data_IF_363103678737
#
_entry.id   IF_363103678737
#
_cell.length_a   1.000
_cell.length_b   1.000
_cell.length_c   1.000
_cell.angle_alpha   90.00
_cell.angle_beta   90.00
_cell.angle_gamma   90.00
#
_symmetry.space_group_name_H-M   'P 1'
#
loop_
_entity.id
_entity.type
_entity.pdbx_description
1 polymer ?
#
# COMPACT_ATOMS: atom_id res chain seq x y z
N UNK A 1 14.99 26.00 -3.14
CA UNK A 1 13.73 25.16 -3.70
C UNK A 1 13.74 25.63 -5.07
N UNK A 2 14.49 24.55 -5.58
CA UNK A 2 14.51 24.17 -6.78
C UNK A 2 13.17 23.52 -7.38
N UNK A 3 11.84 23.70 -8.05
CA UNK A 3 11.10 23.27 -8.97
C UNK A 3 11.59 22.65 -9.95
N UNK A 4 11.57 20.95 -10.23
CA UNK A 4 11.90 20.03 -11.25
C UNK A 4 11.51 20.72 -12.60
N UNK A 5 10.20 21.31 -12.09
CA UNK A 5 9.86 21.54 -13.48
C UNK A 5 10.50 22.64 -14.72
N UNK A 6 11.29 23.14 -14.49
CA UNK A 6 11.82 24.34 -14.72
C UNK A 6 13.57 24.24 -15.32
N UNK A 7 14.04 23.03 -15.19
CA UNK A 7 15.60 22.35 -15.37
C UNK A 7 15.65 21.61 -16.86
N UNK A 8 14.51 20.75 -17.24
CA UNK A 8 14.82 19.88 -18.01
C UNK A 8 14.68 20.21 -19.30
N UNK A 9 13.99 21.28 -20.00
CA UNK A 9 13.43 21.39 -21.27
C UNK A 9 14.82 22.46 -22.06
N UNK A 10 15.83 22.27 -21.31
CA UNK A 10 17.71 22.43 -22.02
C UNK A 10 18.52 21.73 -22.05
N UNK A 11 18.48 20.45 -21.24
CA UNK A 11 19.19 18.75 -21.98
C UNK A 11 18.65 18.33 -22.63
N UNK A 12 19.23 18.37 -23.61
CA UNK A 12 19.16 17.52 -24.68
C UNK A 12 19.91 17.32 -25.18
N UNK A 13 21.16 17.16 -24.63
CA UNK A 13 22.69 17.11 -25.20
C UNK A 13 23.63 16.13 -24.06
N UNK A 14 22.82 15.83 -22.60
CA UNK A 14 23.75 15.05 -21.61
C UNK A 14 23.22 14.00 -21.89
N UNK A 15 24.00 13.10 -21.81
CA UNK A 15 23.89 11.38 -21.79
C UNK A 15 24.17 11.09 -20.49
N UNK A 16 24.14 12.10 -19.23
CA UNK A 16 24.58 11.93 -17.64
C UNK A 16 23.87 13.50 -17.26
N UNK A 17 23.08 12.94 -16.13
CA UNK A 17 22.24 13.91 -15.35
C UNK A 17 22.88 13.76 -13.97
N UNK A 18 23.27 14.54 -13.09
CA UNK A 18 23.81 14.08 -11.51
C UNK A 18 23.32 15.50 -10.91
N UNK A 19 22.13 14.93 -10.25
CA UNK A 19 21.82 15.87 -8.93
C UNK A 19 21.68 15.31 -7.81
N UNK A 20 22.48 14.60 -7.25
CA UNK A 20 22.83 13.83 -6.13
C UNK A 20 22.86 15.05 -5.23
N UNK A 21 22.62 15.15 -3.79
CA UNK A 21 22.82 15.86 -2.78
C UNK A 21 22.21 17.38 -2.95
N UNK A 22 21.13 17.36 -3.69
CA UNK A 22 20.18 18.52 -3.44
C UNK A 22 19.31 18.69 -2.64
N UNK A 23 18.55 20.31 -2.51
CA UNK A 23 17.29 19.95 -1.98
C UNK A 23 15.89 20.20 -2.79
N UNK A 24 16.20 18.62 -3.88
CA UNK A 24 14.79 18.99 -4.87
C UNK A 24 13.67 18.17 -3.56
N UNK A 25 12.35 18.78 -4.23
CA UNK A 25 11.09 18.41 -3.62
C UNK A 25 10.75 17.90 -4.96
N UNK A 26 9.18 17.29 -4.52
CA UNK A 26 8.17 17.08 -5.11
C UNK A 26 8.14 15.74 -5.87
N UNK A 27 7.82 15.18 -6.99
CA UNK A 27 7.77 14.07 -7.84
C UNK A 27 8.59 14.04 -9.18
N UNK A 28 9.14 13.31 -9.04
CA UNK A 28 10.10 12.91 -10.56
C UNK A 28 8.97 13.57 -11.79
N UNK A 29 9.13 14.18 -12.24
CA UNK A 29 8.95 14.13 -13.44
C UNK A 29 8.36 13.37 -14.96
N UNK A 30 7.17 12.58 -15.35
CA UNK A 30 7.66 12.02 -16.04
C UNK A 30 8.13 11.98 -17.80
N UNK A 31 8.27 13.54 -17.79
CA UNK A 31 8.87 14.04 -19.17
C UNK A 31 10.47 13.50 -19.09
N UNK A 32 11.38 13.13 -18.43
CA UNK A 32 12.44 12.42 -18.12
C UNK A 32 12.76 11.36 -18.37
N UNK A 33 11.64 10.75 -18.69
CA UNK A 33 11.58 9.28 -20.15
C UNK A 33 11.82 9.82 -21.74
N UNK A 34 11.40 10.90 -21.46
CA UNK A 34 11.56 11.64 -22.98
C UNK A 34 13.51 11.81 -23.46
N UNK A 35 14.20 11.66 -22.30
CA UNK A 35 15.82 11.88 -22.71
C UNK A 35 15.92 10.21 -23.02
N UNK A 36 16.11 10.33 -23.99
CA UNK A 36 16.39 9.05 -24.80
C UNK A 36 17.76 8.50 -25.23
N UNK A 37 18.51 9.65 -24.69
CA UNK A 37 19.97 9.33 -24.81
C UNK A 37 20.76 9.47 -23.73
N UNK A 38 19.90 9.22 -22.56
CA UNK A 38 20.27 9.31 -21.25
C UNK A 38 20.79 8.01 -20.98
N UNK A 39 21.98 8.40 -20.39
CA UNK A 39 22.82 6.69 -19.79
C UNK A 39 22.80 6.72 -18.20
N UNK A 40 22.81 8.02 -17.83
CA UNK A 40 23.25 8.08 -15.90
C UNK A 40 21.96 8.95 -15.63
N UNK A 41 21.18 8.87 -14.44
CA UNK A 41 20.40 9.26 -14.21
C UNK A 41 20.32 9.21 -12.31
N UNK A 42 21.07 10.63 -11.69
CA UNK A 42 21.39 10.83 -10.31
C UNK A 42 20.80 11.27 -9.69
N UNK A 43 19.93 11.00 -8.60
CA UNK A 43 19.01 12.03 -8.25
C UNK A 43 19.02 11.52 -6.36
N UNK A 44 19.91 10.73 -5.72
CA UNK A 44 19.82 10.25 -4.59
C UNK A 44 20.58 11.63 -3.59
N UNK A 45 20.02 11.86 -2.42
CA UNK A 45 19.79 12.16 -1.57
C UNK A 45 19.09 13.67 -1.40
N UNK A 46 17.74 13.55 -1.89
CA UNK A 46 17.27 14.91 -2.14
C UNK A 46 15.71 14.32 -1.20
N UNK A 47 14.92 15.09 -1.68
CA UNK A 47 13.27 15.08 -0.90
C UNK A 47 12.55 14.88 -2.02
N UNK A 48 12.89 14.22 -2.80
CA UNK A 48 11.74 14.05 -3.68
C UNK A 48 10.41 13.15 -3.46
N UNK A 49 9.38 12.92 -3.80
CA UNK A 49 8.59 11.88 -3.43
C UNK A 49 7.35 11.54 -4.24
N UNK A 50 6.43 10.68 -4.07
CA UNK A 50 5.83 10.22 -5.03
C UNK A 50 6.42 9.06 -5.92
N UNK A 51 5.38 8.56 -6.61
CA UNK A 51 5.73 7.10 -7.80
C UNK A 51 6.91 7.12 -8.20
N UNK A 52 8.00 6.49 -8.73
CA UNK A 52 8.61 6.71 -9.61
C UNK A 52 7.37 6.38 -11.21
N UNK A 53 8.13 7.58 -11.81
CA UNK A 53 7.32 7.31 -13.40
C UNK A 53 7.42 6.00 -14.12
N UNK A 54 6.09 5.35 -14.28
CA UNK A 54 6.94 4.33 -15.13
C UNK A 54 7.09 4.65 -16.86
N UNK A 55 7.37 5.96 -17.03
CA UNK A 55 8.24 6.45 -18.44
C UNK A 55 9.32 6.36 -18.04
N UNK A 56 10.44 6.83 -17.29
CA UNK A 56 11.56 6.00 -17.14
C UNK A 56 11.68 4.84 -17.43
N UNK A 57 10.99 4.06 -17.75
CA UNK A 57 11.04 2.76 -18.65
C UNK A 57 11.27 2.68 -19.57
N UNK A 58 10.94 3.78 -20.81
CA UNK A 58 11.42 4.21 -21.88
C UNK A 58 12.84 4.94 -22.22
N UNK A 59 13.68 4.97 -21.06
CA UNK A 59 15.07 5.43 -21.36
C UNK A 59 15.95 3.88 -22.18
N UNK A 60 15.57 3.84 -23.22
CA UNK A 60 16.79 2.42 -23.84
C UNK A 60 17.91 2.49 -23.36
N UNK A 61 18.80 3.87 -23.25
CA UNK A 61 20.48 3.98 -23.56
C UNK A 61 20.21 4.13 -21.98
N UNK A 62 19.56 3.93 -20.94
CA UNK A 62 20.27 4.09 -19.65
C UNK A 62 20.83 3.02 -18.74
N UNK A 63 21.71 3.48 -18.32
CA UNK A 63 22.83 2.41 -17.96
C UNK A 63 23.29 2.06 -15.82
N UNK A 64 22.57 3.81 -15.56
CA UNK A 64 23.02 4.07 -13.92
C UNK A 64 21.62 4.58 -13.68
N UNK A 65 20.47 4.08 -12.65
CA UNK A 65 19.58 4.96 -12.14
C UNK A 65 20.16 4.86 -10.55
N UNK A 66 20.16 5.99 -9.89
CA UNK A 66 19.98 6.26 -7.81
C UNK A 66 19.10 7.12 -8.23
N UNK A 67 18.40 6.44 -7.28
CA UNK A 67 17.08 7.22 -6.61
C UNK A 67 17.15 6.92 -5.13
N UNK A 68 18.45 6.90 -4.21
CA UNK A 68 18.63 6.18 -3.04
C UNK A 68 17.92 7.66 -2.41
N UNK A 69 18.11 7.40 -0.93
CA UNK A 69 18.13 8.44 0.23
C UNK A 69 16.92 9.97 -0.53
N UNK A 70 15.72 9.17 -0.52
CA UNK A 70 14.63 9.97 -0.80
C UNK A 70 13.05 9.66 -0.50
N UNK A 71 12.06 9.97 -0.61
CA UNK A 71 10.68 9.97 0.06
C UNK A 71 9.84 9.34 -1.24
N UNK A 72 10.56 8.80 -2.09
CA UNK A 72 10.19 8.22 -2.76
C UNK A 72 8.58 7.22 -2.36
N UNK A 73 7.45 6.85 -3.12
CA UNK A 73 6.53 6.02 -2.57
C UNK A 73 6.06 4.52 -4.05
N UNK A 74 5.40 3.97 -3.73
CA UNK A 74 4.52 2.90 -4.36
C UNK A 74 5.40 1.74 -4.56
N UNK A 75 4.89 0.90 -5.85
CA UNK A 75 5.53 0.03 -6.44
C UNK A 75 6.46 0.73 -7.64
N UNK A 76 8.07 -0.24 -7.88
CA UNK A 76 8.63 -0.11 -9.01
C UNK A 76 8.37 -0.23 -10.40
N UNK A 77 8.32 0.31 -10.99
CA UNK A 77 7.41 0.27 -12.76
C UNK A 77 8.11 -1.19 -13.11
N UNK A 78 7.42 -2.03 -13.80
CA UNK A 78 7.14 -3.62 -14.44
C UNK A 78 8.69 -3.51 -15.53
N UNK A 79 8.37 -2.11 -15.95
CA UNK A 79 9.41 -1.63 -17.11
C UNK A 79 11.25 -1.38 -16.62
N UNK A 80 10.98 -0.64 -15.55
CA UNK A 80 12.36 -0.62 -15.18
C UNK A 80 12.64 -1.72 -14.39
N UNK A 81 11.68 -2.58 -14.08
CA UNK A 81 12.66 -3.84 -12.86
C UNK A 81 13.10 -4.72 -13.53
N UNK A 82 12.54 -4.99 -15.50
CA UNK A 82 13.28 -5.56 -16.54
C UNK A 82 14.58 -5.32 -17.37
N UNK A 83 14.74 -3.79 -16.85
CA UNK A 83 15.75 -3.29 -17.73
C UNK A 83 17.43 -3.52 -16.73
N UNK A 84 18.17 -4.06 -17.40
CA UNK A 84 19.38 -4.27 -17.46
C UNK A 84 20.60 -3.41 -17.25
N UNK A 85 20.21 -2.58 -15.72
CA UNK A 85 21.13 -1.29 -15.35
C UNK A 85 21.32 -1.60 -13.71
N UNK A 86 21.75 -0.80 -13.47
CA UNK A 86 22.58 -0.47 -12.28
C UNK A 86 21.70 0.30 -11.15
N UNK A 87 20.49 -0.51 -10.72
CA UNK A 87 19.28 0.64 -10.20
C UNK A 87 19.97 0.59 -8.49
N UNK A 88 19.61 1.69 -8.33
CA UNK A 88 20.00 2.01 -6.63
C UNK A 88 18.59 2.64 -6.38
N UNK A 89 17.56 1.99 -5.02
CA UNK A 89 16.33 2.92 -4.92
C UNK A 89 16.92 2.54 -3.05
N UNK A 90 17.76 2.11 -2.50
CA UNK A 90 18.02 1.95 -1.04
C UNK A 90 17.36 3.06 -0.43
N UNK A 91 16.69 3.19 0.64
CA UNK A 91 16.51 4.52 1.75
C UNK A 91 15.37 5.13 1.44
N UNK A 92 14.36 4.19 0.32
CA UNK A 92 12.98 4.80 0.17
C UNK A 92 12.27 4.37 1.17
N UNK A 93 11.53 4.69 2.26
CA UNK A 93 10.49 3.85 3.32
C UNK A 93 9.64 3.84 2.65
N UNK A 94 8.60 4.16 1.61
CA UNK A 94 7.26 4.28 1.14
C UNK A 94 7.56 3.37 -0.30
N UNK A 95 8.25 3.25 -0.62
CA UNK A 95 8.90 2.44 -1.70
C UNK A 95 8.72 0.85 -1.08
N UNK A 96 7.63 0.29 -2.41
CA UNK A 96 7.41 -1.13 -2.37
C UNK A 96 8.04 -1.73 -3.34
N UNK A 97 8.98 -2.60 -2.83
CA UNK A 97 10.10 -3.22 -3.94
C UNK A 97 8.94 -4.57 -4.23
N UNK A 98 8.25 -5.26 -3.99
CA UNK A 98 7.37 -6.06 -3.85
C UNK A 98 8.33 -7.05 -4.63
N UNK A 99 8.48 -8.02 -3.26
CA UNK A 99 9.01 -9.29 -3.64
C UNK A 99 7.33 -10.23 -2.95
N UNK A 100 6.53 -9.59 -2.45
CA UNK A 100 5.14 -9.80 -1.97
C UNK A 100 4.35 -9.36 -2.91
N UNK A 101 3.79 -10.60 -3.65
CA UNK A 101 2.99 -10.84 -4.23
C UNK A 101 1.14 -10.45 -3.50
N UNK A 102 0.85 -9.36 -4.21
CA UNK A 102 -0.20 -8.41 -3.86
C UNK A 102 -1.51 -9.77 -3.59
N UNK A 103 -1.38 -10.64 -4.43
CA UNK A 103 -2.75 -11.56 -4.37
C UNK A 103 -2.63 -11.90 -3.08
N UNK A 104 -1.32 -12.95 -2.34
CA UNK A 104 -1.42 -13.50 -1.40
C UNK A 104 -1.68 -12.54 -0.30
N UNK A 105 -1.44 -11.43 -0.64
CA UNK A 105 -1.32 -10.26 0.68
C UNK A 105 -2.83 -10.49 0.63
N UNK A 106 -4.44 -9.74 -0.47
CA UNK A 106 -5.34 -10.13 -0.65
C UNK A 106 -5.79 -11.20 -0.25
N UNK A 107 -5.78 -12.49 -0.06
CA UNK A 107 -5.86 -13.52 0.18
C UNK A 107 -6.40 -13.74 1.60
N UNK A 108 -4.90 -13.69 2.26
CA UNK A 108 -4.50 -13.57 3.64
C UNK A 108 -5.94 -12.09 4.10
N UNK A 109 -5.57 -10.98 4.12
CA UNK A 109 -6.68 -10.17 4.24
C UNK A 109 -8.20 -10.97 4.23
N UNK A 110 -8.38 -10.99 2.83
CA UNK A 110 -9.83 -11.93 3.10
C UNK A 110 -10.14 -13.81 3.58
N UNK A 111 -9.29 -13.96 3.82
CA UNK A 111 -9.50 -14.82 5.20
C UNK A 111 -9.67 -14.25 6.54
N UNK A 112 -8.99 -13.42 7.39
CA UNK A 112 -9.14 -12.44 8.39
C UNK A 112 -10.73 -12.27 8.62
N UNK A 113 -11.03 -11.26 7.11
CA UNK A 113 -12.14 -10.73 7.33
C UNK A 113 -13.43 -11.84 7.46
N UNK A 114 -13.47 -13.14 6.77
CA UNK A 114 -14.25 -14.28 6.69
C UNK A 114 -14.53 -14.57 8.86
N UNK A 115 -13.08 -14.93 8.78
CA UNK A 115 -12.97 -15.33 9.85
C UNK A 115 -13.63 -14.48 10.93
N UNK A 116 -13.28 -13.19 11.10
CA UNK A 116 -14.31 -11.70 11.85
C UNK A 116 -15.98 -12.59 11.86
N UNK A 117 -16.07 -11.93 10.39
CA UNK A 117 -17.51 -11.87 10.81
C UNK A 117 -17.98 -13.30 10.92
N UNK A 118 -17.47 -15.08 10.70
CA UNK A 118 -18.49 -16.17 11.37
C UNK A 118 -18.08 -16.20 12.90
N UNK A 119 -16.82 -15.05 13.63
CA UNK A 119 -17.02 -15.33 14.95
C UNK A 119 -18.16 -14.07 15.14
N UNK A 120 -18.37 -13.01 14.73
CA UNK A 120 -20.01 -11.98 14.98
C UNK A 120 -20.69 -12.74 14.62
N UNK A 121 -20.94 -13.67 13.64
CA UNK A 121 -22.48 -14.38 13.58
C UNK A 121 -22.37 -15.25 14.24
N UNK A 122 -21.38 -16.22 15.25
CA UNK A 122 -21.72 -17.04 16.18
C UNK A 122 -21.82 -16.31 17.46
N UNK A 123 -21.17 -15.08 17.77
CA UNK A 123 -21.95 -14.68 19.02
C UNK A 123 -22.82 -14.02 18.78
N UNK A 124 -23.47 -13.53 17.89
CA UNK A 124 -25.50 -12.99 17.26
C UNK A 124 -25.93 -13.98 17.72
N UNK A 125 -25.39 -15.42 17.43
CA UNK A 125 -26.69 -16.63 17.75
C UNK A 125 -26.64 -16.95 18.76
N UNK A 126 -25.41 -16.73 19.87
CA UNK A 126 -25.32 -17.55 20.95
C UNK A 126 -25.90 -16.54 22.09
N UNK A 127 -25.93 -14.87 21.63
CA UNK A 127 -26.43 -13.90 22.37
C UNK A 127 -28.50 -14.29 22.12
N UNK A 128 -28.66 -14.30 20.55
CA UNK A 128 -29.69 -15.05 20.76
C UNK A 128 -30.30 -16.61 21.59
N UNK A 129 -29.69 -17.14 21.36
CA UNK A 129 -30.06 -18.49 22.23
C UNK A 129 -30.31 -18.57 23.83
N UNK A 130 -29.17 -17.97 24.16
CA UNK A 130 -29.23 -17.38 25.40
C UNK A 130 -30.84 -16.61 26.14
N UNK A 131 -30.88 -15.52 25.26
CA UNK A 131 -32.10 -14.72 25.37
C UNK A 131 -33.51 -15.91 25.05
N UNK A 132 -33.14 -16.99 24.62
CA UNK A 132 -34.95 -17.59 24.28
C UNK A 132 -34.46 -18.76 25.33
N UNK A 133 -33.23 -19.10 26.31
CA UNK A 133 -32.97 -19.60 27.12
C UNK A 133 -33.62 -19.30 28.32
N UNK A 134 -33.10 -18.42 28.80
CA UNK A 134 -33.89 -17.17 30.10
C UNK A 134 -35.23 -17.02 30.07
N UNK A 135 -35.98 -16.55 28.76
CA UNK A 135 -37.27 -16.39 28.34
C UNK A 135 -38.22 -17.96 29.06
N UNK A 136 -37.97 -18.98 28.71
CA UNK A 136 -38.54 -20.27 28.69
C UNK A 136 -38.30 -20.51 30.22
N UNK A 137 -36.76 -20.43 31.00
CA UNK A 137 -37.10 -20.37 32.29
C UNK A 137 -38.42 -19.65 32.95
N UNK A 138 -38.08 -18.37 32.69
CA UNK A 138 -39.24 -17.28 33.61
C UNK A 138 -40.70 -17.99 33.18
N UNK A 139 -40.76 -18.01 31.99
CA UNK A 139 -42.35 -18.68 31.44
C UNK A 139 -42.47 -19.95 32.48
N UNK A 140 -41.89 -20.65 32.64
CA UNK A 140 -41.75 -22.29 33.37
C UNK A 140 -42.25 -21.56 35.13
N UNK A 141 -41.45 -20.68 35.56
CA UNK A 141 -41.39 -20.06 36.96
C UNK A 141 -42.87 -19.38 37.40
N UNK A 142 -43.44 -18.70 36.44
CA UNK A 142 -44.60 -17.74 36.17
C UNK A 142 -46.01 -19.51 36.40
N UNK A 143 -45.33 -20.16 35.20
CA UNK A 143 -46.58 -21.07 35.10
C UNK A 143 -46.76 -22.03 36.71
N UNK A 144 -45.75 -22.27 36.97
CA UNK A 144 -45.39 -23.05 38.35
C UNK A 144 -46.50 -22.07 39.73
N UNK A 145 -46.11 -20.90 39.56
CA UNK A 145 -46.41 -20.02 40.78
C UNK A 145 -47.94 -19.99 40.63
N UNK A 146 -48.52 -19.78 39.20
CA UNK A 146 -50.36 -19.44 39.11
C UNK A 146 -50.77 -20.70 39.39
N UNK A 147 -50.17 -22.27 39.01
CA UNK A 147 -50.63 -23.30 39.33
C UNK A 147 -50.92 -23.32 41.45
N UNK A 148 -49.69 -23.11 41.59
CA UNK A 148 -49.41 -23.17 43.62
C UNK A 148 -50.82 -21.92 43.91
N UNK A 149 -50.71 -21.15 43.49
CA UNK A 149 -52.17 -20.53 44.07
C UNK A 149 -53.26 -20.63 43.90
N UNK A 150 -53.55 -21.59 42.89
CA UNK A 150 -54.95 -21.82 42.14
C UNK A 150 -55.26 -22.84 43.18
N UNK A 151 -54.56 -23.60 44.12
CA UNK A 151 -54.83 -25.08 45.40
C UNK A 151 -54.99 -24.69 46.40
N UNK A 152 -55.21 -22.85 46.45
CA UNK A 152 -55.61 -22.13 47.85
C UNK A 152 -56.69 -21.59 48.38
N UNK A 153 -57.75 -21.80 47.25
CA UNK A 153 -58.98 -21.80 47.36
C UNK A 153 -59.92 -22.89 47.06
#
# INVERSE_FOLDING_TARGET
MLIINKFFTFINISNDIDLDLNDLIGPIPPELGNLSNLKTLFLAHNELSGSIPPELGNLSNLKSLNLAENNLSGSIPKKLKKMEIKLNISNNPLLETEDNDSSISYIIIAIICILVLAIVILLIYLKTKRKIYDNGNKTSTIGNTLKNVKNFQ
#
